data_IF_167847700369
#
_entry.id   IF_167847700369
#
_cell.length_a   1.000
_cell.length_b   1.000
_cell.length_c   1.000
_cell.angle_alpha   90.00
_cell.angle_beta   90.00
_cell.angle_gamma   90.00
#
_symmetry.space_group_name_H-M   'P 1'
#
loop_
_entity.id
_entity.type
_entity.pdbx_description
1 polymer ?
#
# COMPACT_ATOMS: atom_id res chain seq x y z
N UNK A 1 -3.07 9.56 -12.97
CA UNK A 1 -3.90 9.28 -11.60
C UNK A 1 -3.98 9.94 -10.72
N UNK A 2 -5.17 10.71 -9.66
CA UNK A 2 -4.91 11.09 -8.33
C UNK A 2 -4.34 10.23 -7.55
N UNK A 3 -3.69 10.90 -6.54
CA UNK A 3 -2.96 10.47 -5.33
C UNK A 3 -4.09 9.48 -4.76
N UNK A 4 -5.64 10.13 -4.45
CA UNK A 4 -6.35 9.40 -3.44
C UNK A 4 -6.54 8.14 -4.31
N UNK A 5 -6.89 8.32 -5.49
CA UNK A 5 -7.34 7.03 -6.34
C UNK A 5 -6.47 5.80 -6.23
N UNK A 6 -4.97 6.05 -6.68
CA UNK A 6 -3.86 5.37 -6.59
C UNK A 6 -3.28 4.90 -4.81
N UNK A 7 -3.52 5.20 -3.93
CA UNK A 7 -3.71 5.00 -2.58
C UNK A 7 -5.15 4.14 -2.16
N UNK A 8 -6.13 4.35 -2.88
CA UNK A 8 -7.39 3.22 -3.03
C UNK A 8 -7.18 2.10 -3.64
N UNK A 9 -6.35 2.32 -4.79
CA UNK A 9 -6.26 0.57 -5.71
C UNK A 9 -4.70 0.35 -5.10
N UNK A 10 -3.47 0.91 -4.53
CA UNK A 10 -2.93 -0.13 -3.75
C UNK A 10 -3.41 -0.83 -2.28
N UNK A 11 -4.44 -0.23 -1.77
CA UNK A 11 -5.17 -0.49 -0.52
C UNK A 11 -5.85 -1.84 -1.00
N UNK A 12 -6.32 -2.14 -1.90
CA UNK A 12 -7.42 -2.94 -2.64
C UNK A 12 -6.54 -4.33 -2.89
N UNK A 13 -5.29 -3.82 -3.45
CA UNK A 13 -4.02 -4.88 -3.99
C UNK A 13 -3.52 -5.33 -2.34
N UNK A 14 -3.51 -4.39 -1.62
CA UNK A 14 -2.46 -5.40 -0.40
C UNK A 14 -3.92 -5.98 0.55
N UNK A 15 -5.30 -5.80 0.30
CA UNK A 15 -6.71 -6.52 0.65
C UNK A 15 -6.65 -7.86 0.42
N UNK A 16 -6.69 -7.50 -1.02
CA UNK A 16 -6.51 -8.83 -1.83
C UNK A 16 -5.79 -10.30 -1.95
N UNK A 17 -4.07 -9.58 -1.69
CA UNK A 17 -3.23 -10.19 -1.76
C UNK A 17 -2.80 -11.41 -0.57
N UNK A 18 -3.66 -10.60 0.97
CA UNK A 18 -3.57 -11.48 2.00
C UNK A 18 -1.97 -12.20 1.90
N UNK A 19 -0.94 -11.00 1.62
CA UNK A 19 0.45 -11.53 1.65
C UNK A 19 1.44 -10.46 1.48
N UNK A 20 2.57 -10.56 1.55
CA UNK A 20 3.63 -9.73 1.11
C UNK A 20 3.62 -9.15 -0.08
N UNK A 21 3.66 -8.31 -0.27
CA UNK A 21 3.96 -7.84 -1.87
C UNK A 21 4.83 -6.67 -2.49
N UNK A 22 5.85 -7.02 -3.15
CA UNK A 22 7.12 -6.27 -3.26
C UNK A 22 6.42 -4.86 -4.14
N UNK A 23 7.34 -3.73 -3.92
CA UNK A 23 6.94 -2.76 -4.56
C UNK A 23 7.08 -2.69 -5.99
N UNK A 24 7.45 -3.61 -6.39
CA UNK A 24 8.05 -4.04 -8.18
C UNK A 24 6.41 -4.55 -8.49
N UNK A 25 6.15 -5.64 -7.40
CA UNK A 25 4.57 -5.97 -7.88
C UNK A 25 3.84 -5.43 -8.48
N UNK A 26 3.49 -4.66 -7.13
CA UNK A 26 2.49 -3.30 -7.00
C UNK A 26 2.35 -2.55 -7.97
N UNK A 27 3.33 -1.81 -8.29
CA UNK A 27 3.99 -1.15 -9.62
C UNK A 27 3.75 -1.90 -10.83
N UNK A 28 3.77 -3.37 -11.09
CA UNK A 28 3.71 -4.03 -12.20
C UNK A 28 1.93 -4.02 -12.44
N UNK A 29 1.34 -4.67 -11.19
CA UNK A 29 -0.49 -4.66 -11.26
C UNK A 29 -0.88 -3.40 -11.83
N UNK A 30 -0.40 -2.02 -11.27
CA UNK A 30 -1.11 -1.08 -11.51
C UNK A 30 -1.03 -0.23 -12.31
N UNK A 31 0.26 -0.79 -12.67
CA UNK A 31 0.77 0.00 -14.27
C UNK A 31 1.60 1.16 -13.96
N UNK A 32 2.15 1.29 -12.98
CA UNK A 32 2.50 2.77 -12.40
C UNK A 32 4.35 2.63 -12.59
N UNK A 33 4.76 3.69 -12.10
CA UNK A 33 5.86 4.09 -11.82
C UNK A 33 6.83 3.64 -10.34
N UNK A 34 7.24 2.93 -9.80
CA UNK A 34 7.78 2.79 -8.66
C UNK A 34 8.15 3.90 -8.11
N UNK A 35 8.44 4.49 -8.26
CA UNK A 35 8.26 5.77 -7.23
C UNK A 35 7.30 6.30 -6.77
N UNK A 36 6.53 6.47 -7.66
CA UNK A 36 5.24 6.96 -7.91
C UNK A 36 4.08 6.09 -6.20
N UNK A 37 4.68 4.56 -6.84
CA UNK A 37 3.75 3.45 -6.15
C UNK A 37 4.61 3.82 -4.52
N UNK A 38 5.91 4.24 -4.19
CA UNK A 38 6.38 4.50 -2.97
C UNK A 38 6.12 5.48 -1.87
N UNK A 39 5.90 6.97 -3.31
CA UNK A 39 5.12 8.26 -2.49
C UNK A 39 3.89 7.57 -1.85
N UNK A 40 3.11 6.70 -3.01
CA UNK A 40 1.47 6.75 -2.36
C UNK A 40 1.83 5.74 -1.17
N UNK A 41 1.88 4.79 -1.41
CA UNK A 41 2.48 3.93 0.16
C UNK A 41 2.86 4.24 1.19
N UNK A 42 3.66 5.70 1.52
CA UNK A 42 4.28 6.19 2.33
C UNK A 42 3.24 7.03 3.07
N UNK A 43 2.36 7.31 1.87
CA UNK A 43 1.19 8.06 2.62
C UNK A 43 -0.02 7.49 3.18
N UNK A 44 0.26 6.07 2.44
CA UNK A 44 -1.07 5.51 3.23
C UNK A 44 -0.73 4.65 4.55
N UNK A 45 0.31 4.52 4.87
CA UNK A 45 0.93 3.95 5.76
C UNK A 45 0.99 5.10 7.01
N UNK A 46 0.82 6.34 6.26
CA UNK A 46 0.74 7.31 7.81
C UNK A 46 -0.90 7.95 7.78
N UNK A 47 -1.70 7.27 7.00
CA UNK A 47 -3.04 7.84 6.94
C UNK A 47 -3.77 6.96 7.88
N UNK A 48 -2.98 5.37 7.84
CA UNK A 48 -3.30 4.36 9.08
C UNK A 48 -2.79 4.48 10.14
N UNK A 49 -1.40 4.87 10.54
CA UNK A 49 -1.08 5.24 11.82
C UNK A 49 -1.58 6.31 12.51
N UNK A 50 -2.24 7.19 11.72
CA UNK A 50 -2.83 8.36 12.17
C UNK A 50 -3.99 8.20 12.66
N UNK A 51 -5.31 7.10 11.81
CA UNK A 51 -6.58 6.59 12.40
C UNK A 51 -6.54 6.21 13.64
N UNK A 52 -5.49 5.83 14.04
CA UNK A 52 -5.41 4.85 15.59
C UNK A 52 -6.00 3.45 15.19
N UNK A 53 -6.85 2.91 13.98
CA UNK A 53 -7.40 1.50 13.97
C UNK A 53 -7.09 0.68 14.51
N UNK A 54 -7.72 -0.57 13.93
CA UNK A 54 -7.08 -2.09 14.15
C UNK A 54 -6.17 -2.79 13.11
N UNK A 55 -5.62 -1.53 12.10
CA UNK A 55 -5.44 -2.14 10.78
C UNK A 55 -3.81 -1.23 10.88
N UNK A 56 -2.92 -2.18 10.24
CA UNK A 56 -1.68 -1.35 9.95
C UNK A 56 -1.08 -2.08 8.36
N UNK A 57 0.08 -1.14 7.88
CA UNK A 57 0.61 -1.72 6.95
C UNK A 57 2.08 -1.93 7.22
N UNK A 58 2.29 -3.33 7.04
CA UNK A 58 3.48 -4.00 7.44
C UNK A 58 4.41 -3.62 6.34
N UNK A 59 5.92 -2.91 6.58
CA UNK A 59 6.93 -2.75 5.32
C UNK A 59 7.99 -3.69 5.95
N UNK A 60 8.13 -4.61 6.34
CA UNK A 60 9.77 -5.24 6.28
C UNK A 60 9.90 -5.84 5.42
N UNK A 61 9.18 -6.73 5.08
CA UNK A 61 9.64 -7.71 3.81
C UNK A 61 8.27 -7.45 2.76
N UNK A 62 8.48 -6.42 2.26
CA UNK A 62 7.53 -5.83 1.23
C UNK A 62 6.48 -5.35 1.83
N UNK A 63 4.92 -5.29 1.28
CA UNK A 63 3.99 -4.47 2.25
C UNK A 63 2.88 -5.54 2.10
N UNK A 64 2.58 -5.32 3.61
CA UNK A 64 1.03 -6.54 3.78
C UNK A 64 0.01 -5.56 4.64
N UNK A 65 -0.83 -5.37 4.44
CA UNK A 65 -2.13 -5.02 5.25
C UNK A 65 -2.74 -6.34 6.26
N UNK A 66 -2.35 -5.75 7.43
CA UNK A 66 -2.72 -6.55 8.55
C UNK A 66 -3.18 -6.19 9.86
N UNK A 67 -3.36 -6.75 10.88
CA UNK A 67 -4.15 -6.15 12.61
C UNK A 67 -2.57 -5.96 13.12
N UNK A 68 -2.80 -4.63 13.65
CA UNK A 68 -1.63 -4.31 14.94
C UNK A 68 -1.92 -5.68 15.86
#
# INVERSE_FOLDING_TARGET
MKMEQLKSRIEAVLFITARAVSLEEIAVILGEEKEIIEDAILELIMDYSARGGALEIDDENGYILQVK
#
